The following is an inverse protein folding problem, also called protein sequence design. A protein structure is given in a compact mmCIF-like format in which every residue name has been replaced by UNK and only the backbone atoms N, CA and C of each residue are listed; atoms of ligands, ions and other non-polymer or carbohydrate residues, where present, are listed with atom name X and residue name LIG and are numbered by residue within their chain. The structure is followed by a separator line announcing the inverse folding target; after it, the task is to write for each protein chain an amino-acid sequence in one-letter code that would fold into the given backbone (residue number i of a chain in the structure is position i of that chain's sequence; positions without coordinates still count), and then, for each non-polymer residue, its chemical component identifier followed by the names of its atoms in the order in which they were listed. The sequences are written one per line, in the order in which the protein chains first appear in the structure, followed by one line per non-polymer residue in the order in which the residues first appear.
data_IF_284937861814
#
_entry.id   IF_284937861814
#
_cell.length_a   1.000
_cell.length_b   1.000
_cell.length_c   1.000
_cell.angle_alpha   90.00
_cell.angle_beta   90.00
_cell.angle_gamma   90.00
#
_symmetry.space_group_name_H-M   'P 1'
#
loop_
_entity.id
_entity.type
_entity.pdbx_description
1 polymer ?
#
# COMPACT_ATOMS: atom_id res chain seq x y z
N UNK A 1 -6.34 13.31 33.48
CA UNK A 1 -5.79 14.05 32.41
C UNK A 1 -6.26 15.54 32.42
N UNK A 2 -5.71 16.62 32.46
CA UNK A 2 -5.76 18.17 32.11
C UNK A 2 -6.15 18.18 30.91
N UNK A 3 -7.55 18.94 30.43
CA UNK A 3 -7.78 19.78 29.32
C UNK A 3 -6.44 19.57 28.19
N UNK A 4 -5.61 20.33 28.85
CA UNK A 4 -4.21 20.48 28.19
C UNK A 4 -3.82 19.28 27.17
N UNK A 5 -3.59 17.99 28.36
CA UNK A 5 -3.16 17.18 27.51
C UNK A 5 -4.30 16.30 26.82
N UNK A 6 -5.78 16.16 26.32
CA UNK A 6 -6.29 15.85 25.76
C UNK A 6 -6.55 16.93 24.23
N UNK A 7 -5.79 18.19 24.35
CA UNK A 7 -5.56 19.21 23.10
C UNK A 7 -4.78 18.96 21.90
N UNK A 8 -3.66 17.96 23.14
CA UNK A 8 -2.15 18.17 22.24
C UNK A 8 -2.40 16.67 21.93
N UNK A 9 -3.52 15.60 22.00
CA UNK A 9 -3.15 14.64 21.90
C UNK A 9 -4.45 14.99 20.33
N UNK A 10 -5.17 15.79 20.44
CA UNK A 10 -6.47 15.84 19.51
C UNK A 10 -5.49 16.92 17.95
N UNK A 11 -4.92 17.68 18.53
CA UNK A 11 -4.35 18.28 17.46
C UNK A 11 -2.89 17.27 17.08
N UNK A 12 -2.41 16.22 17.88
CA UNK A 12 -1.66 15.43 16.91
C UNK A 12 -2.40 14.55 15.76
N UNK A 13 -3.30 13.76 16.68
CA UNK A 13 -4.22 12.86 15.18
C UNK A 13 -4.94 13.82 13.86
N UNK A 14 -4.58 14.77 14.38
CA UNK A 14 -5.26 16.22 13.15
C UNK A 14 -3.98 15.94 12.04
N UNK A 15 -2.98 16.39 12.56
CA UNK A 15 -1.36 16.54 11.95
C UNK A 15 -1.30 15.21 11.06
N UNK A 16 -1.42 13.86 11.99
CA UNK A 16 -0.87 12.74 11.22
C UNK A 16 -2.02 12.03 10.35
N UNK A 17 -3.51 12.13 10.44
CA UNK A 17 -4.03 12.17 9.69
C UNK A 17 -4.16 12.86 8.20
N UNK A 18 -3.64 14.51 8.62
CA UNK A 18 -3.32 14.82 7.78
C UNK A 18 -2.26 14.91 6.27
N UNK A 19 -0.91 14.47 7.06
CA UNK A 19 0.14 13.54 6.68
C UNK A 19 0.06 12.62 5.71
N UNK A 20 -0.59 11.28 6.06
CA UNK A 20 -1.22 10.23 5.74
C UNK A 20 -1.81 10.66 4.13
N UNK A 21 -2.97 11.28 4.11
CA UNK A 21 -3.55 11.71 3.00
C UNK A 21 -2.88 12.22 1.97
N UNK A 22 -1.88 13.09 2.75
CA UNK A 22 -0.79 13.63 1.69
C UNK A 22 0.28 12.53 1.16
N UNK A 23 0.48 11.83 1.92
CA UNK A 23 1.37 11.01 0.94
C UNK A 23 0.62 9.81 0.10
N UNK A 24 -0.61 9.68 0.38
CA UNK A 24 -1.40 8.70 -0.51
C UNK A 24 -1.81 9.67 -1.90
N UNK A 25 -2.18 10.74 -1.53
CA UNK A 25 -2.37 11.81 -2.79
C UNK A 25 -1.01 11.99 -3.57
N UNK A 26 -0.14 11.99 -2.92
CA UNK A 26 1.62 12.52 -4.13
C UNK A 26 1.83 11.43 -4.42
N UNK A 27 1.64 10.19 -4.08
CA UNK A 27 1.78 8.72 -4.64
C UNK A 27 1.14 8.66 -5.43
N UNK A 28 -0.25 8.45 -5.33
CA UNK A 28 -1.22 8.76 -6.67
C UNK A 28 -1.50 9.35 -7.74
N UNK A 29 -0.45 11.07 -7.67
CA UNK A 29 -0.50 12.00 -8.55
C UNK A 29 0.82 11.39 -9.24
N UNK A 30 2.13 10.77 -8.46
CA UNK A 30 2.97 10.76 -9.60
C UNK A 30 3.15 9.55 -10.17
N UNK A 31 2.45 8.51 -9.81
CA UNK A 31 1.87 7.17 -10.64
C UNK A 31 1.19 7.47 -11.87
N UNK A 32 0.12 8.45 -11.59
CA UNK A 32 -0.95 8.70 -12.55
C UNK A 32 -0.72 9.83 -14.04
N UNK A 33 1.22 10.26 -13.20
CA UNK A 33 1.62 11.48 -14.08
C UNK A 33 2.91 10.04 -14.92
N UNK A 34 3.30 9.30 -14.23
CA UNK A 34 3.96 8.47 -15.10
C UNK A 34 3.00 7.57 -15.84
N UNK A 35 1.90 7.22 -15.87
CA UNK A 35 1.08 6.45 -16.46
C UNK A 35 0.93 7.37 -18.03
N UNK A 36 0.68 9.01 -17.41
CA UNK A 36 0.16 9.65 -18.52
C UNK A 36 1.69 9.76 -19.60
N UNK A 37 2.84 10.32 -18.79
CA UNK A 37 3.70 10.22 -19.79
C UNK A 37 3.87 9.14 -20.52
N UNK A 38 4.27 7.92 -20.31
CA UNK A 38 4.54 7.08 -20.55
C UNK A 38 3.27 6.63 -21.56
N UNK A 39 1.96 6.78 -21.82
CA UNK A 39 1.06 6.64 -22.53
C UNK A 39 1.05 7.70 -23.80
N UNK A 40 1.79 8.61 -23.59
CA UNK A 40 2.22 9.70 -24.41
C UNK A 40 3.50 9.37 -25.89
N UNK A 41 4.36 8.55 -24.72
CA UNK A 41 5.48 8.05 -25.38
C UNK A 41 6.55 8.34 -25.18
N UNK A 42 6.59 9.23 -24.12
CA UNK A 42 7.77 10.01 -23.52
C UNK A 42 8.54 9.23 -22.56
N UNK A 43 9.06 7.92 -22.80
CA UNK A 43 9.46 6.69 -22.50
C UNK A 43 11.08 7.26 -21.35
N UNK A 44 11.57 7.86 -21.94
CA UNK A 44 12.52 8.76 -21.04
C UNK A 44 12.46 9.43 -20.09
N UNK A 45 11.27 10.54 -20.06
CA UNK A 45 10.92 10.92 -19.07
C UNK A 45 10.13 10.27 -17.95
N UNK A 46 9.20 9.39 -18.76
CA UNK A 46 8.86 7.90 -17.82
C UNK A 46 9.85 7.55 -16.45
N UNK A 47 11.22 6.96 -16.89
CA UNK A 47 11.81 6.54 -16.24
C UNK A 47 12.39 7.26 -14.98
N UNK A 48 12.99 8.39 -15.51
CA UNK A 48 13.09 9.90 -14.64
C UNK A 48 12.22 9.90 -13.74
N UNK A 49 11.18 9.13 -13.85
CA UNK A 49 9.57 9.63 -12.46
C UNK A 49 9.92 8.53 -11.49
N UNK A 50 10.35 6.71 -12.39
CA UNK A 50 10.00 5.72 -11.33
C UNK A 50 11.03 5.95 -9.92
N UNK A 51 11.93 6.77 -9.25
CA UNK A 51 12.70 7.10 -8.60
C UNK A 51 12.05 8.00 -7.63
N UNK A 52 10.34 8.11 -8.17
CA UNK A 52 10.36 9.10 -6.87
C UNK A 52 8.44 8.13 -6.73
N UNK A 53 8.19 7.35 -7.57
CA UNK A 53 7.41 6.26 -7.69
C UNK A 53 7.73 5.32 -6.36
N UNK A 54 9.10 5.18 -6.26
CA UNK A 54 10.00 4.19 -5.17
C UNK A 54 9.85 4.78 -4.04
N UNK A 55 10.09 6.65 -4.14
CA UNK A 55 10.50 6.91 -2.71
C UNK A 55 8.81 6.95 -2.31
N UNK A 56 7.70 7.65 -3.37
CA UNK A 56 6.15 7.16 -2.67
C UNK A 56 6.23 5.85 -1.83
N UNK A 57 6.36 4.43 -2.91
CA UNK A 57 5.98 3.28 -2.28
C UNK A 57 6.59 3.21 -0.82
N UNK A 58 8.41 3.69 -0.48
CA UNK A 58 8.86 3.74 0.76
C UNK A 58 8.21 4.13 1.87
N UNK A 59 7.64 5.25 1.51
CA UNK A 59 6.99 6.40 2.57
C UNK A 59 5.71 5.44 2.83
N UNK A 60 4.99 5.51 1.87
CA UNK A 60 3.79 4.22 2.22
C UNK A 60 3.61 2.88 2.75
N UNK A 61 4.79 2.12 2.32
CA UNK A 61 5.55 1.09 3.19
C UNK A 61 5.80 1.07 4.71
N UNK A 62 6.19 2.41 5.44
CA UNK A 62 7.11 2.65 6.33
C UNK A 62 5.50 2.75 6.84
N UNK A 63 4.54 3.25 6.52
CA UNK A 63 3.29 3.55 7.45
C UNK A 63 2.81 2.54 7.68
N UNK A 64 2.45 1.39 6.64
CA UNK A 64 1.82 0.64 6.68
C UNK A 64 2.61 -0.65 7.15
N UNK A 65 3.62 -1.16 7.02
CA UNK A 65 4.47 -2.29 7.18
C UNK A 65 3.95 -2.46 8.80
N UNK A 66 4.05 -3.72 9.62
CA UNK A 66 4.07 -5.15 10.27
C UNK A 66 5.83 -5.27 11.24
N UNK A 67 6.02 -5.58 12.03
CA UNK A 67 6.78 -6.17 12.54
C UNK A 67 6.69 -7.94 12.24
N UNK A 68 5.93 -7.90 11.17
CA UNK A 68 5.43 -9.47 10.82
C UNK A 68 7.05 -9.57 9.19
N UNK A 69 7.46 -10.95 9.66
CA UNK A 69 8.01 -11.64 8.60
C UNK A 69 7.13 -12.57 8.27
N UNK A 70 6.67 -12.65 6.43
CA UNK A 70 6.27 -13.88 5.99
C UNK A 70 7.34 -14.35 5.10
N UNK A 71 7.69 -16.14 5.40
CA UNK A 71 8.45 -16.66 4.70
C UNK A 71 8.09 -16.55 3.38
N UNK A 72 8.79 -16.89 2.15
CA UNK A 72 8.46 -16.65 0.72
C UNK A 72 7.66 -15.49 0.25
N UNK A 73 6.52 -14.83 0.74
CA UNK A 73 5.59 -14.07 0.27
C UNK A 73 6.43 -13.15 -0.45
N UNK A 74 7.37 -12.47 -0.67
CA UNK A 74 8.37 -11.25 -1.46
C UNK A 74 8.13 -12.55 -3.01
N UNK A 75 8.61 -13.75 -2.66
CA UNK A 75 9.25 -14.43 -3.85
C UNK A 75 8.13 -14.74 -4.42
N UNK A 76 6.60 -15.12 -3.92
CA UNK A 76 5.77 -15.64 -4.46
C UNK A 76 5.10 -14.06 -5.34
N UNK A 77 4.70 -13.25 -5.01
CA UNK A 77 4.80 -11.63 -4.87
C UNK A 77 5.48 -11.51 -6.49
N UNK A 78 6.67 -11.62 -6.33
CA UNK A 78 7.47 -11.85 -7.50
C UNK A 78 7.23 -12.37 -8.94
N UNK A 79 6.66 -13.35 -8.79
CA UNK A 79 6.37 -14.24 -9.89
C UNK A 79 4.99 -14.03 -10.46
N UNK A 80 4.09 -13.17 -9.65
CA UNK A 80 2.41 -13.47 -9.97
C UNK A 80 1.99 -12.25 -9.99
N UNK A 81 2.46 -11.02 -9.30
CA UNK A 81 2.07 -9.66 -9.10
C UNK A 81 2.52 -8.84 -10.52
N UNK A 82 1.92 -8.04 -10.73
CA UNK A 82 1.80 -7.06 -11.63
C UNK A 82 2.50 -5.69 -11.57
N UNK A 83 3.02 -5.51 -12.32
CA UNK A 83 3.83 -3.96 -11.76
C UNK A 83 2.71 -3.06 -11.88
N UNK A 84 2.53 -2.17 -11.17
CA UNK A 84 1.07 -1.27 -10.61
C UNK A 84 1.29 -0.46 -12.35
N UNK A 85 1.99 -0.47 -13.05
CA UNK A 85 2.12 0.57 -14.49
C UNK A 85 1.73 -0.63 -15.57
N UNK A 86 1.32 -1.66 -15.32
CA UNK A 86 1.02 -2.63 -16.20
C UNK A 86 -0.65 -3.26 -15.76
N UNK A 87 -1.86 -2.36 -15.19
CA UNK A 87 -3.05 -2.64 -14.61
C UNK A 87 -3.55 -1.23 -14.53
N UNK A 88 -4.60 -1.46 -15.06
CA UNK A 88 -5.37 -0.50 -15.18
C UNK A 88 -6.20 -0.04 -13.68
N UNK A 89 -6.47 0.91 -13.22
CA UNK A 89 -7.37 0.77 -12.15
C UNK A 89 -7.60 2.82 -12.06
N UNK A 90 -8.38 3.04 -11.32
CA UNK A 90 -8.67 4.50 -11.12
C UNK A 90 -7.83 5.25 -9.72
N UNK A 91 -7.79 6.44 -10.38
CA UNK A 91 -6.18 7.14 -9.03
C UNK A 91 -7.62 6.94 -7.68
N UNK A 92 -9.02 7.09 -7.91
CA UNK A 92 -9.46 7.11 -6.38
C UNK A 92 -9.59 5.89 -6.09
N UNK A 93 -9.68 4.55 -6.84
CA UNK A 93 -9.32 3.01 -6.18
C UNK A 93 -8.22 2.63 -5.64
N UNK A 94 -7.35 3.43 -6.24
CA UNK A 94 -6.08 3.18 -5.42
C UNK A 94 -5.62 4.60 -4.02
N UNK A 95 -6.22 5.72 -4.49
CA UNK A 95 -5.94 6.02 -3.08
C UNK A 95 -7.33 5.76 -2.06
N UNK A 96 -8.42 5.31 -2.55
CA UNK A 96 -9.07 4.70 -0.94
C UNK A 96 -9.00 3.35 -0.17
N UNK A 97 -7.95 2.72 -1.42
CA UNK A 97 -7.23 1.09 -0.70
C UNK A 97 -6.29 1.78 0.16
N UNK A 98 -5.26 2.38 -0.04
CA UNK A 98 -4.57 2.86 0.44
C UNK A 98 -4.83 3.78 1.84
N UNK A 99 -5.76 4.43 1.75
CA UNK A 99 -5.98 5.04 2.75
C UNK A 99 -6.60 4.10 3.96
N UNK A 100 -7.23 2.88 3.27
CA UNK A 100 -8.38 1.90 3.80
C UNK A 100 -6.71 1.14 4.87
N UNK A 101 -5.58 1.12 4.32
CA UNK A 101 -4.24 0.38 4.48
C UNK A 101 -4.07 1.19 5.75
N UNK A 102 -3.84 2.64 5.71
CA UNK A 102 -3.60 3.30 6.81
C UNK A 102 -4.60 3.28 7.89
N UNK A 103 -5.65 3.81 7.40
CA UNK A 103 -6.71 3.39 9.01
C UNK A 103 -6.75 1.86 9.46
N UNK A 104 -6.38 0.81 8.95
CA UNK A 104 -6.07 -0.69 9.30
C UNK A 104 -4.91 -0.45 10.33
N UNK A 105 -4.13 0.21 9.58
CA UNK A 105 -2.51 0.16 10.41
C UNK A 105 -2.85 0.24 11.99
N UNK A 106 -3.47 1.55 12.07
CA UNK A 106 -3.78 2.48 13.06
C UNK A 106 -4.75 1.92 14.18
N UNK A 107 -5.96 1.00 13.62
CA UNK A 107 -6.48 -0.02 14.26
C UNK A 107 -6.23 -0.94 14.72
N UNK A 108 -4.75 -1.90 14.01
CA UNK A 108 -4.08 -2.74 14.77
C UNK A 108 -2.94 -1.76 15.90
N UNK A 109 -2.62 -1.08 15.51
CA UNK A 109 -1.88 -0.63 16.72
C UNK A 109 -2.65 -0.10 17.96
N UNK A 110 -3.94 -0.01 18.15
CA UNK A 110 -4.76 0.32 19.08
C UNK A 110 -5.56 -1.35 19.49
N UNK A 111 -5.41 -2.30 18.53
CA UNK A 111 -5.58 -3.68 19.09
C UNK A 111 -7.12 -4.00 18.88
N UNK A 112 -7.92 -2.87 18.18
CA UNK A 112 -9.50 -2.79 17.59
C UNK A 112 -9.69 -3.43 15.94
N UNK A 113 -8.69 -3.77 15.39
CA UNK A 113 -8.80 -4.27 14.00
C UNK A 113 -9.52 -5.53 13.63
N UNK A 114 -10.19 -5.62 12.65
CA UNK A 114 -11.25 -6.48 12.59
C UNK A 114 -10.63 -7.41 11.07
N UNK A 115 -11.18 -8.90 11.47
CA UNK A 115 -10.50 -9.80 10.24
C UNK A 115 -11.48 -9.21 8.57
N UNK A 116 -12.59 -8.88 9.60
CA UNK A 116 -13.56 -8.78 8.20
C UNK A 116 -13.28 -7.43 7.36
N UNK A 117 -12.75 -6.15 8.26
CA UNK A 117 -12.39 -5.52 6.97
C UNK A 117 -10.80 -5.58 6.57
N UNK A 118 -10.13 -6.35 7.39
CA UNK A 118 -8.76 -6.91 7.09
C UNK A 118 -8.95 -7.58 5.72
N UNK A 119 -9.87 -8.32 5.13
CA UNK A 119 -10.34 -9.45 4.49
C UNK A 119 -10.65 -8.50 3.49
N UNK A 120 -11.45 -7.61 3.13
CA UNK A 120 -12.21 -6.72 2.58
C UNK A 120 -11.39 -5.96 1.90
N UNK A 121 -10.50 -5.45 2.40
CA UNK A 121 -9.12 -4.64 1.79
C UNK A 121 -8.22 -5.77 1.31
N UNK A 122 -8.16 -6.61 1.61
CA UNK A 122 -6.98 -7.65 0.83
C UNK A 122 -7.68 -8.11 -0.20
N UNK A 123 -8.72 -8.04 -0.63
CA UNK A 123 -9.48 -8.22 -1.94
C UNK A 123 -9.39 -7.76 -2.84
N UNK A 124 -9.87 -6.45 -2.44
CA UNK A 124 -9.80 -5.11 -3.01
C UNK A 124 -8.28 -4.73 -3.65
N UNK A 125 -7.63 -5.16 -2.68
CA UNK A 125 -5.93 -5.09 -3.34
C UNK A 125 -5.18 -6.21 -4.17
N UNK A 126 -5.91 -7.22 -3.83
CA UNK A 126 -5.66 -8.35 -4.76
C UNK A 126 -6.32 -7.89 -6.13
N UNK A 127 -7.17 -8.11 -6.08
CA UNK A 127 -8.39 -7.29 -7.54
C UNK A 127 -7.54 -6.26 -8.21
N UNK A 128 -6.88 -5.34 -7.39
CA UNK A 128 -6.26 -3.72 -8.10
C UNK A 128 -4.86 -4.10 -8.63
N UNK A 129 -3.93 -5.61 -8.29
CA UNK A 129 -2.95 -5.55 -8.80
C UNK A 129 -3.02 -7.08 -9.58
N UNK A 130 -4.10 -7.28 -10.15
CA UNK A 130 -4.62 -8.41 -11.14
C UNK A 130 -4.04 -9.80 -10.43
N UNK A 131 -3.77 -10.07 -9.05
CA UNK A 131 -3.40 -11.37 -8.27
C UNK A 131 -4.03 -12.12 -7.94
N UNK A 132 -4.41 -13.56 -8.94
CA UNK A 132 -4.88 -14.25 -8.41
C UNK A 132 -4.44 -15.16 -7.07
N UNK A 133 -5.58 -15.16 -5.79
CA UNK A 133 -4.81 -16.35 -4.59
C UNK A 133 -4.77 -17.26 -4.92
N UNK A 134 -5.22 -18.71 -5.70
CA UNK A 134 -5.20 -19.76 -5.92
C UNK A 134 -3.95 -19.73 -6.49
N UNK A 135 -3.12 -19.14 -6.99
CA UNK A 135 -1.94 -19.37 -8.09
C UNK A 135 -0.99 -19.17 -6.73
N UNK A 136 -1.23 -18.59 -5.36
CA UNK A 136 0.16 -18.00 -4.47
C UNK A 136 -0.37 -18.87 -3.48
N UNK A 137 0.37 -20.11 -2.80
CA UNK A 137 0.20 -20.89 -1.33
C UNK A 137 0.57 -19.73 0.10
N UNK A 138 1.20 -18.74 -0.19
CA UNK A 138 1.27 -17.78 1.13
C UNK A 138 -0.19 -16.66 0.81
N UNK A 139 -0.33 -16.02 -0.60
CA UNK A 139 -1.22 -15.12 -0.22
C UNK A 139 -2.40 -15.97 0.18
N UNK A 140 -2.68 -16.92 -0.68
CA UNK A 140 -3.98 -17.94 -0.20
C UNK A 140 -4.00 -17.94 1.46
N UNK A 141 -3.06 -18.34 2.08
CA UNK A 141 -3.40 -18.67 3.73
C UNK A 141 -3.04 -17.47 4.32
N UNK A 142 -2.80 -16.00 4.07
CA UNK A 142 -3.02 -15.06 4.47
C UNK A 142 -4.28 -14.72 3.71
N UNK A 143 -4.89 -14.67 3.27
CA UNK A 143 -6.34 -14.40 2.68
C UNK A 143 -7.67 -15.16 3.87
N UNK A 144 -7.13 -16.67 3.91
CA UNK A 144 -8.52 -17.38 4.61
C UNK A 144 -8.00 -17.12 5.96
N UNK A 145 -6.77 -16.70 6.55
CA UNK A 145 -6.56 -16.14 7.72
C UNK A 145 -7.33 -15.09 8.10
N UNK A 146 -6.81 -14.36 7.50
CA UNK A 146 -7.45 -12.65 7.44
C UNK A 146 -7.26 -11.88 8.44
N UNK A 147 -6.08 -12.33 9.21
CA UNK A 147 -5.32 -11.46 10.15
C UNK A 147 -5.04 -10.09 10.20
N UNK A 148 -5.34 -8.74 10.47
CA UNK A 148 -4.40 -7.96 10.05
C UNK A 148 -3.33 -6.94 10.11
N UNK A 149 -2.57 -8.13 11.08
CA UNK A 149 -1.02 -7.34 10.82
C UNK A 149 -0.49 -8.27 9.27
N UNK A 150 -1.10 -9.19 9.17
CA UNK A 150 -0.12 -10.38 8.03
C UNK A 150 -0.99 -9.62 6.54
N UNK A 151 -2.06 -9.25 6.68
CA UNK A 151 -3.08 -8.45 5.31
C UNK A 151 -1.96 -7.48 5.20
N UNK A 152 -1.49 -6.34 6.03
CA UNK A 152 -0.48 -5.08 5.87
C UNK A 152 0.48 -5.49 5.89
N UNK A 153 0.83 -6.85 5.82
CA UNK A 153 2.24 -7.11 5.42
C UNK A 153 2.52 -7.30 4.13
N UNK A 154 1.20 -8.09 4.00
CA UNK A 154 1.22 -8.73 2.26
C UNK A 154 1.38 -6.94 1.72
N UNK A 155 0.35 -6.20 1.80
CA UNK A 155 0.01 -4.46 0.76
C UNK A 155 1.15 -4.31 0.84
N UNK A 156 2.05 -4.13 2.03
CA UNK A 156 3.45 -3.49 1.89
C UNK A 156 4.24 -4.19 1.63
N UNK A 157 4.70 -5.51 1.17
CA UNK A 157 5.52 -6.02 0.12
C UNK A 157 4.83 -6.35 -1.23
N UNK A 158 4.05 -6.23 -1.24
CA UNK A 158 3.20 -6.63 -2.78
C UNK A 158 3.41 -4.79 -2.88
N UNK A 159 3.60 -3.93 -2.52
CA UNK A 159 3.56 -2.47 -3.34
C UNK A 159 5.20 -2.26 -3.38
N UNK A 160 5.97 -2.69 -2.94
CA UNK A 160 7.64 -2.88 -3.03
C UNK A 160 8.06 -3.89 -4.15
N UNK A 161 7.08 -5.12 -4.42
CA UNK A 161 7.58 -6.01 -5.56
C UNK A 161 6.50 -4.82 -6.96
N UNK A 162 5.65 -4.72 -6.66
CA UNK A 162 4.83 -4.49 -8.16
C UNK A 162 5.40 -2.76 -8.35
N UNK A 163 6.52 -2.32 -7.79
CA UNK A 163 7.25 -1.50 -8.69
C UNK A 163 8.74 -1.45 -8.78
N UNK A 164 9.21 -2.95 -8.56
CA UNK A 164 10.23 -3.41 -8.96
C UNK A 164 11.49 -3.44 -7.98
N UNK A 165 11.14 -3.18 -6.48
CA UNK A 165 11.78 -3.14 -5.24
C UNK A 165 12.10 -1.42 -5.25
N UNK A 166 13.36 -0.96 -4.07
CA UNK A 166 13.13 0.18 -3.81
C UNK A 166 14.65 0.05 -4.29
N UNK A 167 15.11 -0.54 -4.54
CA UNK A 167 16.82 -0.41 -5.10
C UNK A 167 16.45 0.74 -6.52
N UNK A 168 17.44 1.69 -6.70
CA UNK A 168 17.32 2.47 -7.65
C UNK A 168 18.05 1.83 -9.01
N UNK A 169 18.38 1.21 -8.83
CA UNK A 169 18.24 0.03 -10.48
C UNK A 169 17.28 -0.51 -11.82
#
# INVERSE_FOLDING_TARGET
MSESMLKDLESSEDFESSLDYYIVENFTLTLSTFLVVKRLGYEDLAQDIIPLIKLGVGELVTKICTNRYVNGLASELGTHAKKLWEVEYSDSELADILEEAMSLRKKVDLGIASKEEARDLLIRFLNLIKLNPQETKVVKNILEESEPSLVLQLIATALVVCVGGLSGS
#
